data_IF_598144017095
#
_entry.id   IF_598144017095
#
_cell.length_a   1.000
_cell.length_b   1.000
_cell.length_c   1.000
_cell.angle_alpha   90.00
_cell.angle_beta   90.00
_cell.angle_gamma   90.00
#
_symmetry.space_group_name_H-M   'P 1'
#
loop_
_entity.id
_entity.type
_entity.pdbx_description
1 polymer ?
#
# COMPACT_ATOMS: atom_id res chain seq x y z
N UNK A 1 -5.41 34.15 0.60
CA UNK A 1 -4.56 33.07 -0.24
C UNK A 1 -4.35 32.06 1.44
N UNK A 2 -5.01 31.08 1.31
CA UNK A 2 -4.53 30.17 2.03
C UNK A 2 -3.79 28.74 2.10
N UNK A 3 -2.41 29.27 2.78
CA UNK A 3 -1.49 28.36 2.56
C UNK A 3 -1.48 26.86 2.70
N UNK A 4 -0.72 26.33 1.89
CA UNK A 4 -0.67 24.76 1.61
C UNK A 4 0.04 24.42 2.90
N UNK A 5 -0.25 23.35 3.79
CA UNK A 5 0.91 22.62 4.21
C UNK A 5 1.13 21.05 3.43
N UNK A 6 2.43 21.41 3.09
CA UNK A 6 3.24 20.14 2.80
C UNK A 6 3.17 18.87 3.29
N UNK A 7 2.89 17.85 3.34
CA UNK A 7 2.94 16.55 4.31
C UNK A 7 4.45 16.45 4.81
N UNK A 8 5.08 16.82 5.44
CA UNK A 8 6.20 16.69 6.33
C UNK A 8 5.79 16.06 7.31
N UNK A 9 5.43 14.74 7.19
CA UNK A 9 5.52 13.33 8.10
C UNK A 9 6.58 13.05 8.65
N UNK A 10 7.28 12.93 9.63
CA UNK A 10 8.60 12.65 10.17
C UNK A 10 8.88 11.29 10.45
N UNK A 11 9.76 10.91 10.41
CA UNK A 11 10.58 9.53 10.76
C UNK A 11 9.81 8.89 12.42
N UNK A 12 8.75 8.40 12.62
CA UNK A 12 8.64 8.18 13.89
C UNK A 12 7.97 6.48 13.82
N UNK A 13 9.42 6.05 14.92
CA UNK A 13 8.86 4.76 15.49
C UNK A 13 7.62 4.32 16.67
N UNK A 14 6.72 5.02 15.62
CA UNK A 14 5.00 4.88 16.96
C UNK A 14 3.91 3.99 15.99
N UNK A 15 4.26 2.69 16.79
CA UNK A 15 2.94 1.77 16.83
C UNK A 15 2.85 1.24 15.05
N UNK A 16 3.35 0.12 14.78
CA UNK A 16 3.04 -0.88 13.91
C UNK A 16 1.69 -1.35 14.13
N UNK A 17 0.75 -0.37 14.51
CA UNK A 17 -0.27 -0.69 14.51
C UNK A 17 -0.68 -1.14 12.59
N UNK A 18 -1.12 -1.96 11.92
CA UNK A 18 -1.24 -1.92 10.76
C UNK A 18 -1.87 -0.79 10.02
N UNK A 19 -1.52 0.10 9.29
CA UNK A 19 -1.61 1.23 8.75
C UNK A 19 -3.05 1.06 7.19
N UNK A 20 -2.62 -0.83 6.85
CA UNK A 20 -3.20 -1.30 5.92
C UNK A 20 -4.72 -1.61 6.26
N UNK A 21 -4.73 -1.92 7.80
CA UNK A 21 -6.59 -1.62 8.19
C UNK A 21 -7.51 -0.59 7.77
N UNK A 22 -6.66 0.68 7.57
CA UNK A 22 -8.04 1.95 7.27
C UNK A 22 -7.24 1.87 5.49
N UNK A 23 -5.95 1.46 5.43
CA UNK A 23 -5.88 2.17 3.55
C UNK A 23 -5.05 0.67 3.23
N UNK A 24 -5.44 -0.28 2.37
CA UNK A 24 -4.92 -0.76 1.72
C UNK A 24 -3.87 -0.90 0.69
N UNK A 25 -2.27 -1.61 0.82
CA UNK A 25 -1.91 -1.31 -0.15
C UNK A 25 -2.56 -1.48 -1.98
N UNK A 26 -2.23 -0.88 -3.02
CA UNK A 26 -2.41 -1.28 -3.98
C UNK A 26 -1.26 -1.40 -4.73
N UNK A 27 -1.42 -2.61 -5.42
CA UNK A 27 -0.40 -3.31 -6.08
C UNK A 27 -1.04 -3.43 -8.02
N UNK A 28 -0.05 -2.51 -8.90
CA UNK A 28 -0.20 -1.87 -9.73
C UNK A 28 0.13 -3.07 -10.84
N UNK A 29 -0.64 -3.51 -11.79
CA UNK A 29 -0.18 -5.06 -12.85
C UNK A 29 -0.31 -6.31 -12.32
N UNK A 30 -0.98 -7.19 -12.28
CA UNK A 30 -1.46 -8.61 -12.73
C UNK A 30 -0.48 -9.66 -12.77
N UNK A 31 0.45 -9.39 -13.25
CA UNK A 31 1.85 -10.11 -13.95
C UNK A 31 2.55 -10.76 -12.70
N UNK A 32 3.11 -11.27 -13.33
CA UNK A 32 4.10 -12.21 -12.35
C UNK A 32 4.98 -11.32 -11.03
N UNK A 33 5.51 -10.50 -11.47
CA UNK A 33 5.80 -9.48 -10.33
C UNK A 33 4.92 -9.19 -9.72
N UNK A 34 3.60 -8.81 -9.72
CA UNK A 34 2.91 -7.73 -9.24
C UNK A 34 2.10 -8.85 -8.16
N UNK A 35 1.82 -10.31 -8.76
CA UNK A 35 1.33 -10.76 -7.84
C UNK A 35 2.09 -11.79 -6.96
N UNK A 36 3.86 -11.57 -6.83
CA UNK A 36 4.74 -11.84 -6.29
C UNK A 36 4.90 -11.15 -4.96
N UNK A 37 4.87 -9.44 -5.52
CA UNK A 37 4.34 -8.70 -4.60
C UNK A 37 3.78 -8.83 -3.31
N UNK A 38 2.24 -9.66 -3.92
CA UNK A 38 1.05 -9.34 -3.37
C UNK A 38 1.10 -10.29 -2.44
N UNK A 39 1.36 -11.58 -2.72
CA UNK A 39 1.98 -12.89 -1.91
C UNK A 39 3.31 -12.28 -0.80
N UNK A 40 4.12 -11.61 -1.01
CA UNK A 40 4.72 -11.36 -0.01
C UNK A 40 4.14 -10.34 1.05
N UNK A 41 3.24 -9.10 0.47
CA UNK A 41 2.79 -8.52 1.29
C UNK A 41 1.70 -8.76 2.06
N UNK A 42 1.36 -10.25 1.79
CA UNK A 42 0.08 -11.24 2.65
C UNK A 42 0.80 -11.96 3.54
N UNK A 43 1.58 -12.51 3.38
CA UNK A 43 2.85 -13.50 3.82
C UNK A 43 3.23 -12.27 5.17
N UNK A 44 3.36 -10.96 5.54
CA UNK A 44 3.69 -9.84 6.34
C UNK A 44 2.34 -9.23 7.33
N UNK A 45 1.39 -10.08 6.75
CA UNK A 45 0.03 -9.82 7.21
C UNK A 45 -0.75 -8.14 6.56
N UNK A 46 0.26 -7.87 5.56
CA UNK A 46 -0.04 -6.50 5.02
C UNK A 46 -1.74 -7.02 3.97
N UNK A 47 -2.68 -6.08 3.78
CA UNK A 47 -3.60 -6.25 3.13
C UNK A 47 -3.25 -5.66 1.63
N UNK A 48 -2.96 -6.46 0.40
CA UNK A 48 -2.92 -5.93 -0.72
C UNK A 48 -4.10 -6.28 -1.54
N UNK A 49 -4.20 -4.70 -2.71
CA UNK A 49 -5.15 -5.22 -3.14
C UNK A 49 -4.46 -5.04 -5.01
N UNK A 50 -4.64 -6.09 -5.99
CA UNK A 50 -3.91 -6.00 -7.36
C UNK A 50 -4.84 -5.42 -8.18
N UNK A 51 -4.28 -4.01 -9.06
CA UNK A 51 -5.02 -3.59 -9.71
C UNK A 51 -4.52 -4.03 -11.58
N UNK A 52 -5.35 -4.46 -12.42
CA UNK A 52 -4.82 -4.77 -13.41
C UNK A 52 -5.42 -4.49 -14.20
N UNK A 53 -4.99 -4.02 -15.91
CA UNK A 53 -5.45 -3.21 -16.48
C UNK A 53 -6.64 -4.03 -17.41
N UNK A 54 -6.15 -5.34 -17.33
CA UNK A 54 -7.36 -6.36 -18.21
C UNK A 54 -8.25 -6.52 -17.48
N UNK A 55 -9.61 -6.59 -17.86
CA UNK A 55 -10.66 -6.74 -17.74
C UNK A 55 -10.92 -8.82 -17.39
N UNK A 56 -10.13 -9.20 -17.58
CA UNK A 56 -9.82 -10.87 -17.47
C UNK A 56 -8.74 -11.64 -16.45
#
# INVERSE_FOLDING_TARGET
MPNSPSPTGSTDAVALTDRTDDRPVYVIGGGPGGLATAAALRARGVRAVVLEKSDR
#
